data_IF_390135831852
#
_entry.id   IF_390135831852
#
_cell.length_a   1.000
_cell.length_b   1.000
_cell.length_c   1.000
_cell.angle_alpha   90.00
_cell.angle_beta   90.00
_cell.angle_gamma   90.00
#
_symmetry.space_group_name_H-M   'P 1'
#
loop_
_entity.id
_entity.type
_entity.pdbx_description
1 polymer ?
#
# COMPACT_ATOMS: atom_id res chain seq x y z
N UNK A 1 -4.48 -3.01 6.29
CA UNK A 1 -4.73 -3.20 5.41
C UNK A 1 -3.83 -1.56 4.85
N UNK A 2 -3.38 -1.65 3.52
CA UNK A 2 -2.70 -0.36 3.20
C UNK A 2 -3.72 0.22 2.22
N UNK A 3 -4.43 0.15 0.93
CA UNK A 3 -5.11 0.32 0.18
C UNK A 3 -6.19 1.38 0.93
N UNK A 4 -7.08 0.85 1.69
CA UNK A 4 -7.74 1.33 2.75
C UNK A 4 -7.51 1.15 3.86
N UNK A 5 -8.26 2.03 5.15
CA UNK A 5 -7.63 1.88 6.60
C UNK A 5 -8.46 0.65 6.64
N UNK A 6 -8.12 0.32 8.02
CA UNK A 6 -9.12 -1.11 8.73
C UNK A 6 -10.58 -0.36 8.23
N UNK A 7 -10.48 0.55 9.30
CA UNK A 7 -12.16 1.56 9.66
C UNK A 7 -13.00 1.57 8.76
N UNK A 8 -12.24 2.31 7.20
CA UNK A 8 -12.59 1.71 5.98
C UNK A 8 -13.44 0.78 5.81
N UNK A 9 -12.76 -0.52 5.91
CA UNK A 9 -13.04 -1.30 5.22
C UNK A 9 -14.32 -2.16 6.08
N UNK A 10 -14.05 -2.20 7.53
CA UNK A 10 -14.95 -2.16 8.50
C UNK A 10 -16.54 -2.12 8.41
N UNK A 11 -16.35 -0.84 7.98
CA UNK A 11 -17.36 0.04 7.45
C UNK A 11 -17.82 -0.09 5.96
N UNK A 12 -17.16 -0.88 5.38
CA UNK A 12 -17.79 -1.33 3.51
C UNK A 12 -18.68 -2.45 4.20
N UNK A 13 -17.65 -3.60 4.98
CA UNK A 13 -18.29 -4.54 4.78
C UNK A 13 -19.59 -3.99 6.09
N UNK A 14 -20.09 -3.75 6.72
CA UNK A 14 -21.04 -3.71 7.86
C UNK A 14 -22.42 -2.98 6.93
N UNK A 15 -21.72 -1.98 5.88
CA UNK A 15 -22.81 -1.79 4.86
C UNK A 15 -23.45 -1.97 3.74
N UNK A 16 -22.70 -3.13 3.93
CA UNK A 16 -22.95 -4.83 2.65
C UNK A 16 -23.70 -5.80 3.34
N UNK A 17 -23.25 -5.81 4.38
CA UNK A 17 -24.28 -6.82 5.10
C UNK A 17 -25.45 -6.51 5.59
N UNK A 18 -25.64 -5.02 5.90
CA UNK A 18 -26.92 -4.51 6.12
C UNK A 18 -27.92 -4.60 4.36
N UNK A 19 -27.77 -5.22 3.34
CA UNK A 19 -28.04 -5.18 1.77
C UNK A 19 -28.36 -6.84 1.50
N UNK A 20 -27.82 -7.80 2.20
CA UNK A 20 -28.13 -9.26 2.20
C UNK A 20 -27.37 -10.37 1.89
N UNK A 21 -26.06 -9.77 1.52
CA UNK A 21 -25.25 -11.19 1.22
C UNK A 21 -23.94 -11.37 2.42
N UNK A 22 -24.36 -12.26 3.45
CA UNK A 22 -23.54 -12.49 4.44
C UNK A 22 -22.51 -13.36 4.03
N UNK A 23 -22.57 -14.36 2.76
CA UNK A 23 -21.55 -15.50 2.83
C UNK A 23 -20.46 -15.25 2.01
N UNK A 24 -20.28 -14.16 0.75
CA UNK A 24 -19.43 -13.31 -0.30
C UNK A 24 -18.77 -12.76 0.90
N UNK A 25 -19.14 -11.90 2.13
CA UNK A 25 -18.49 -10.79 2.72
C UNK A 25 -18.20 -11.83 3.84
N UNK A 26 -18.08 -12.92 3.86
CA UNK A 26 -17.37 -13.85 5.05
C UNK A 26 -16.13 -14.42 4.23
N UNK A 27 -16.08 -14.31 3.14
CA UNK A 27 -14.70 -14.93 2.49
C UNK A 27 -14.18 -13.36 2.08
N UNK A 28 -14.49 -12.35 1.61
CA UNK A 28 -14.30 -11.48 1.20
C UNK A 28 -13.36 -11.46 2.62
N UNK A 29 -14.09 -11.39 4.03
CA UNK A 29 -13.46 -10.91 5.28
C UNK A 29 -12.23 -12.17 5.32
N UNK A 30 -11.90 -13.10 4.62
CA UNK A 30 -11.21 -13.80 5.24
C UNK A 30 -10.22 -13.63 4.52
N UNK A 31 -10.48 -13.51 3.25
CA UNK A 31 -8.78 -13.00 2.40
C UNK A 31 -8.70 -11.63 2.91
N UNK A 32 -9.47 -10.44 2.76
CA UNK A 32 -8.78 -9.58 3.76
C UNK A 32 -7.52 -9.93 4.61
N UNK A 33 -7.48 -10.61 5.58
CA UNK A 33 -6.95 -11.11 7.20
C UNK A 33 -6.05 -12.20 6.63
N UNK A 34 -5.86 -12.34 4.84
CA UNK A 34 -4.83 -13.13 4.91
C UNK A 34 -3.32 -12.60 4.93
N UNK A 35 -2.61 -13.36 5.07
CA UNK A 35 -1.08 -12.78 5.25
C UNK A 35 -0.42 -12.67 3.69
N UNK A 36 -1.02 -13.58 2.63
CA UNK A 36 -0.55 -13.34 1.65
C UNK A 36 -1.31 -12.21 0.86
N UNK A 37 -0.30 -11.30 0.45
CA UNK A 37 -0.55 -10.12 -0.62
C UNK A 37 -1.42 -10.47 -1.49
N UNK A 38 -1.22 -11.25 -2.31
CA UNK A 38 -2.08 -11.87 -3.79
C UNK A 38 -3.28 -12.10 -3.10
N UNK A 39 -3.95 -12.23 -2.03
CA UNK A 39 -4.61 -12.68 -1.73
C UNK A 39 -5.89 -11.17 -0.86
N UNK A 40 -5.14 -10.43 0.05
CA UNK A 40 -5.42 -9.50 0.86
C UNK A 40 -5.86 -8.47 -0.52
N UNK A 41 -4.61 -7.70 -1.14
CA UNK A 41 -5.06 -6.66 -2.14
C UNK A 41 -6.34 -6.97 -2.48
N UNK A 42 -6.59 -7.95 -3.90
CA UNK A 42 -7.82 -8.24 -4.29
C UNK A 42 -8.64 -8.08 -3.78
N UNK A 43 -9.09 -8.32 -2.32
CA UNK A 43 -9.98 -8.70 -1.81
C UNK A 43 -10.55 -7.09 -1.07
N UNK A 44 -9.37 -6.39 -1.10
CA UNK A 44 -9.43 -5.40 -0.35
C UNK A 44 -10.51 -4.33 -2.19
N UNK A 45 -9.91 -4.78 -3.51
CA UNK A 45 -10.53 -4.15 -4.01
C UNK A 45 -11.82 -4.63 -4.97
N UNK A 46 -11.91 -5.63 -4.77
CA UNK A 46 -13.20 -6.66 -4.78
C UNK A 46 -13.81 -5.95 -3.83
N UNK A 47 -14.03 -5.86 -2.51
CA UNK A 47 -14.55 -4.92 -1.94
C UNK A 47 -15.03 -3.50 -1.77
N UNK A 48 -13.90 -3.04 -2.13
CA UNK A 48 -14.40 -1.55 -2.87
C UNK A 48 -15.43 -1.66 -3.62
N UNK A 49 -15.43 -2.13 -4.83
CA UNK A 49 -16.17 -2.04 -6.24
C UNK A 49 -17.35 -2.84 -5.45
N UNK A 50 -17.40 -3.41 -5.47
CA UNK A 50 -18.85 -3.94 -5.09
C UNK A 50 -19.52 -2.72 -4.12
N UNK A 51 -19.11 -2.33 -2.86
CA UNK A 51 -19.71 -0.98 -2.35
C UNK A 51 -19.27 0.19 -3.25
N UNK A 52 -19.01 0.45 -4.29
CA UNK A 52 -19.09 1.26 -5.31
C UNK A 52 -20.71 1.08 -6.20
N UNK A 53 -20.36 -0.08 -6.76
CA UNK A 53 -21.48 -0.46 -7.36
C UNK A 53 -22.85 -0.55 -6.71
N UNK A 54 -22.88 -0.98 -5.71
CA UNK A 54 -24.09 -0.56 -4.39
C UNK A 54 -24.32 0.65 -3.95
N UNK A 55 -23.56 1.51 -4.33
CA UNK A 55 -24.23 3.06 -3.68
C UNK A 55 -24.85 3.87 -5.04
N UNK A 56 -24.11 3.02 -6.48
CA UNK A 56 -24.74 3.17 -7.94
C UNK A 56 -26.49 2.98 -7.98
N UNK A 57 -26.70 2.24 -7.39
CA UNK A 57 -27.75 1.47 -7.12
C UNK A 57 -28.39 -0.07 -6.62
N UNK A 58 -28.95 -0.41 -7.34
CA UNK A 58 -29.30 -2.31 -6.79
C UNK A 58 -28.62 -2.95 -7.51
N UNK A 59 -27.57 -3.86 -7.06
CA UNK A 59 -26.71 -4.98 -7.26
C UNK A 59 -27.41 -6.13 -6.53
N UNK A 60 -27.28 -7.22 -7.33
CA UNK A 60 -27.14 -8.76 -7.06
C UNK A 60 -25.76 -9.26 -6.86
N UNK A 61 -25.16 -10.00 -5.96
CA UNK A 61 -23.75 -10.28 -5.71
C UNK A 61 -23.72 -11.99 -6.27
N UNK A 62 -22.84 -12.50 -6.74
CA UNK A 62 -22.75 -14.10 -7.43
C UNK A 62 -24.38 -14.37 -7.71
N UNK A 63 -25.14 -14.07 -8.55
CA UNK A 63 -26.19 -14.64 -9.21
C UNK A 63 -26.41 -15.45 -9.76
N UNK A 64 -27.09 -16.49 -8.80
CA UNK A 64 -27.39 -17.86 -8.97
C UNK A 64 -27.81 -18.17 -10.51
N UNK A 65 -28.81 -17.26 -11.23
CA UNK A 65 -29.60 -17.49 -12.17
C UNK A 65 -28.27 -17.31 -13.48
N UNK A 66 -27.14 -17.23 -13.08
CA UNK A 66 -25.95 -17.09 -14.04
C UNK A 66 -25.14 -18.14 -14.56
N UNK A 67 -25.25 -19.29 -13.36
CA UNK A 67 -25.30 -20.81 -13.12
C UNK A 67 -24.00 -21.10 -12.54
N UNK A 68 -23.63 -22.20 -12.44
CA UNK A 68 -21.79 -22.42 -11.79
C UNK A 68 -20.60 -21.45 -12.04
N UNK A 69 -20.84 -21.00 -12.75
CA UNK A 69 -19.63 -19.60 -12.54
C UNK A 69 -19.90 -18.47 -12.00
N UNK A 70 -20.69 -18.22 -11.71
CA UNK A 70 -21.74 -17.23 -10.87
C UNK A 70 -20.74 -15.99 -11.04
N UNK A 71 -21.34 -14.68 -11.51
CA UNK A 71 -20.28 -13.38 -11.57
C UNK A 71 -19.84 -12.97 -10.46
N UNK A 72 -19.06 -12.06 -10.26
CA UNK A 72 -18.80 -11.23 -8.48
C UNK A 72 -20.40 -10.52 -8.73
N UNK A 73 -20.83 -9.60 -9.73
CA UNK A 73 -21.79 -8.42 -9.13
C UNK A 73 -22.74 -8.72 -10.65
N UNK A 74 -24.04 -9.04 -10.50
CA UNK A 74 -25.00 -8.11 -11.76
C UNK A 74 -25.97 -6.88 -11.17
N UNK A 75 -25.58 -5.99 -12.11
CA UNK A 75 -26.43 -4.71 -11.77
C UNK A 75 -26.96 -3.74 -13.54
N UNK A 76 -27.96 -3.05 -13.60
CA UNK A 76 -28.30 -2.40 -14.52
C UNK A 76 -28.00 -0.76 -14.37
N UNK A 77 -27.29 -0.49 -13.32
CA UNK A 77 -27.09 0.66 -13.01
C UNK A 77 -25.30 1.22 -13.56
N UNK A 78 -24.63 0.02 -13.75
CA UNK A 78 -23.30 0.54 -14.12
C UNK A 78 -23.66 1.12 -15.72
N UNK A 79 -23.90 0.61 -16.42
CA UNK A 79 -24.10 1.17 -17.56
C UNK A 79 -25.63 1.52 -18.45
N UNK A 80 -26.19 2.59 -17.73
CA UNK A 80 -28.03 2.57 -17.89
C UNK A 80 -28.53 2.06 -19.15
N UNK A 81 -29.67 1.29 -19.19
CA UNK A 81 -30.30 0.50 -19.86
C UNK A 81 -29.72 -1.08 -20.54
N UNK A 82 -28.59 -1.27 -20.15
CA UNK A 82 -27.82 -2.24 -20.38
C UNK A 82 -27.99 -3.15 -19.50
N UNK A 83 -27.91 -4.38 -18.85
CA UNK A 83 -28.07 -5.26 -18.07
C UNK A 83 -26.42 -5.55 -17.73
N UNK A 84 -25.43 -5.36 -16.83
CA UNK A 84 -24.60 -5.65 -16.54
C UNK A 84 -24.05 -7.24 -15.81
N UNK A 85 -23.03 -7.61 -16.08
CA UNK A 85 -22.59 -8.65 -15.29
C UNK A 85 -21.00 -8.35 -15.05
N UNK A 86 -20.30 -8.24 -14.04
CA UNK A 86 -19.23 -7.29 -13.75
C UNK A 86 -18.30 -8.63 -12.57
N UNK A 87 -17.21 -8.89 -13.24
CA UNK A 87 -16.29 -9.49 -12.73
C UNK A 87 -15.13 -8.22 -12.10
N UNK A 88 -14.53 -8.67 -10.81
CA UNK A 88 -13.43 -7.75 -10.20
C UNK A 88 -12.01 -8.90 -10.33
N UNK A 89 -11.23 -8.25 -10.61
CA UNK A 89 -9.81 -8.57 -10.30
C UNK A 89 -9.13 -7.70 -10.26
N UNK A 90 -7.29 -7.80 -9.58
CA UNK A 90 -6.52 -6.88 -8.85
C UNK A 90 -5.43 -7.50 -9.37
N UNK A 91 -4.23 -7.09 -10.20
CA UNK A 91 -3.39 -7.26 -10.63
C UNK A 91 -1.84 -6.68 -10.23
N UNK A 92 -0.68 -7.13 -10.08
CA UNK A 92 0.59 -6.99 -9.88
C UNK A 92 1.56 -7.33 -10.31
N UNK A 93 2.75 -6.62 -10.15
CA UNK A 93 4.20 -6.97 -11.03
C UNK A 93 4.42 -8.40 -10.50
N UNK A 94 4.12 -8.75 -9.55
CA UNK A 94 4.40 -10.05 -8.74
C UNK A 94 5.92 -11.37 -9.33
N UNK A 95 4.69 -11.21 -10.43
CA UNK A 95 5.17 -12.55 -11.86
C UNK A 95 5.99 -12.21 -12.13
N UNK A 96 5.93 -10.76 -12.86
CA UNK A 96 6.72 -10.29 -13.80
C UNK A 96 7.88 -9.68 -13.16
N UNK A 97 8.34 -9.94 -11.79
CA UNK A 97 9.58 -9.09 -11.03
C UNK A 97 10.01 -10.22 -10.51
N UNK A 98 9.65 -11.49 -10.88
CA UNK A 98 9.79 -13.08 -10.23
C UNK A 98 10.10 -12.84 -8.75
N UNK A 99 9.64 -12.18 -8.03
CA UNK A 99 9.24 -11.67 -6.36
C UNK A 99 9.43 -13.48 -5.56
N UNK A 100 8.45 -14.12 -6.37
CA UNK A 100 9.24 -15.73 -5.29
C UNK A 100 10.20 -16.50 -5.87
N UNK A 101 11.00 -16.49 -6.68
CA UNK A 101 12.13 -16.90 -6.94
C UNK A 101 13.32 -16.12 -6.73
N UNK A 102 13.34 -14.62 -6.70
CA UNK A 102 14.47 -13.73 -6.41
C UNK A 102 14.47 -13.84 -4.57
N UNK A 103 13.13 -14.06 -4.17
CA UNK A 103 13.07 -14.34 -2.51
C UNK A 103 13.77 -15.36 -1.87
N UNK A 104 13.27 -16.95 -2.20
CA UNK A 104 13.75 -18.18 -2.73
C UNK A 104 15.33 -18.09 -2.76
N UNK A 105 15.97 -17.50 -3.44
CA UNK A 105 17.60 -17.68 -3.66
C UNK A 105 18.37 -16.66 -2.50
N UNK A 106 17.63 -15.22 -1.80
CA UNK A 106 18.10 -14.88 -1.05
C UNK A 106 17.85 -15.48 0.44
N UNK A 107 16.64 -16.00 0.66
CA UNK A 107 16.68 -17.01 1.64
C UNK A 107 17.17 -18.55 2.09
N UNK A 108 17.29 -18.81 0.84
CA UNK A 108 18.50 -20.18 1.04
C UNK A 108 19.56 -20.19 1.18
N UNK A 109 20.26 -18.70 0.27
CA UNK A 109 21.76 -18.08 0.75
C UNK A 109 21.74 -17.99 2.42
N UNK A 110 20.76 -17.02 2.53
CA UNK A 110 20.48 -16.40 4.33
C UNK A 110 20.88 -17.58 5.24
N UNK A 111 20.05 -19.39 5.05
CA UNK A 111 20.17 -20.16 5.72
C UNK A 111 21.40 -21.01 5.62
N UNK A 112 21.92 -20.92 4.39
CA UNK A 112 23.16 -21.74 4.37
C UNK A 112 24.33 -20.84 4.90
N UNK A 113 24.27 -19.46 5.01
CA UNK A 113 25.42 -18.71 6.11
C UNK A 113 24.89 -18.53 7.28
N UNK A 114 23.63 -19.45 7.80
CA UNK A 114 23.25 -19.00 8.91
C UNK A 114 23.76 -20.26 9.49
N UNK A 115 23.92 -21.20 8.82
CA UNK A 115 24.69 -22.75 8.84
C UNK A 115 26.30 -22.60 9.25
N UNK A 116 27.00 -22.01 8.79
CA UNK A 116 27.92 -21.42 8.93
C UNK A 116 28.51 -20.90 9.94
N UNK A 117 27.77 -19.78 9.64
CA UNK A 117 27.78 -19.06 11.31
C UNK A 117 26.61 -18.43 11.54
N UNK A 118 26.02 -18.81 13.01
CA UNK A 118 24.68 -17.90 13.48
C UNK A 118 24.24 -16.49 13.35
N UNK A 119 23.65 -16.42 12.62
CA UNK A 119 23.33 -14.69 12.71
C UNK A 119 23.87 -14.04 11.66
N UNK A 120 24.79 -14.38 10.80
CA UNK A 120 25.16 -14.07 9.27
C UNK A 120 24.42 -13.61 7.80
N UNK A 121 23.33 -14.46 8.12
CA UNK A 121 22.22 -14.21 7.36
C UNK A 121 21.80 -12.84 6.79
N UNK A 122 21.16 -12.09 8.02
CA UNK A 122 20.21 -11.20 8.37
C UNK A 122 21.35 -9.85 8.03
N UNK A 123 22.73 -9.91 7.26
CA UNK A 123 23.69 -9.40 7.49
C UNK A 123 24.06 -9.18 5.65
N UNK A 124 23.27 -9.67 5.15
CA UNK A 124 23.12 -10.27 3.33
C UNK A 124 22.63 -9.27 2.57
N UNK A 125 22.77 -8.69 1.52
CA UNK A 125 22.17 -8.44 0.49
C UNK A 125 22.87 -9.24 -0.50
N UNK A 126 21.39 -9.40 -1.50
CA UNK A 126 21.48 -9.70 -2.91
C UNK A 126 21.32 -9.11 -4.30
N UNK A 127 22.45 -9.02 -4.61
CA UNK A 127 22.24 -8.25 -6.25
C UNK A 127 22.32 -9.75 -7.45
N UNK A 128 20.85 -9.74 -8.06
CA UNK A 128 20.36 -10.81 -8.85
C UNK A 128 20.54 -10.28 -10.36
N UNK A 129 21.73 -10.50 -11.17
CA UNK A 129 22.02 -10.33 -12.47
C UNK A 129 20.88 -10.56 -13.62
N UNK A 130 21.22 -9.77 -14.65
CA UNK A 130 20.38 -9.60 -15.62
C UNK A 130 21.31 -10.08 -17.06
N UNK A 131 20.56 -11.02 -17.76
CA UNK A 131 20.58 -11.24 -19.50
C UNK A 131 19.95 -10.87 -20.16
N UNK A 132 20.17 -10.90 -21.32
CA UNK A 132 19.35 -9.97 -22.69
C UNK A 132 20.04 -10.24 -23.78
N UNK A 133 19.41 -10.29 -24.78
CA UNK A 133 19.49 -10.96 -26.57
C UNK A 133 18.38 -11.19 -27.06
N UNK A 134 18.85 -11.66 -28.13
CA UNK A 134 17.97 -11.74 -29.16
C UNK A 134 18.13 -13.61 -29.40
N UNK A 135 16.90 -13.87 -29.57
CA UNK A 135 16.36 -15.26 -29.86
C UNK A 135 15.50 -15.24 -31.31
N UNK A 136 16.48 -15.52 -32.02
CA UNK A 136 15.51 -14.88 -33.80
C UNK A 136 15.66 -13.64 -33.52
N UNK A 137 14.18 -13.22 -33.91
CA UNK A 137 13.75 -11.71 -33.93
C UNK A 137 13.94 -11.46 -32.81
N UNK A 138 13.05 -12.07 -31.82
CA UNK A 138 12.26 -11.56 -30.66
C UNK A 138 13.73 -11.01 -29.31
N UNK A 139 13.54 -10.01 -28.96
CA UNK A 139 14.59 -9.55 -27.47
C UNK A 139 14.55 -10.30 -26.56
N UNK A 140 15.02 -10.90 -25.62
CA UNK A 140 14.45 -11.19 -24.71
C UNK A 140 15.43 -9.97 -23.67
N UNK A 141 14.91 -10.41 -22.20
CA UNK A 141 15.25 -9.82 -21.01
C UNK A 141 14.91 -10.99 -20.04
N UNK A 142 15.63 -10.68 -19.13
CA UNK A 142 15.37 -12.43 -18.39
C UNK A 142 16.63 -11.75 -16.74
N UNK A 143 15.83 -12.29 -15.80
CA UNK A 143 16.69 -12.03 -14.26
C UNK A 143 17.31 -13.77 -14.68
N UNK A 144 18.91 -13.68 -13.96
CA UNK A 144 19.45 -14.76 -14.19
C UNK A 144 19.43 -15.35 -12.72
N UNK A 145 18.19 -16.15 -12.79
CA UNK A 145 17.61 -16.98 -11.04
C UNK A 145 17.19 -18.53 -11.78
N UNK A 146 17.10 -19.13 -11.12
CA UNK A 146 16.64 -20.30 -11.08
C UNK A 146 15.26 -20.59 -10.35
N UNK A 147 13.98 -20.81 -10.57
CA UNK A 147 12.84 -21.24 -10.09
C UNK A 147 13.14 -22.46 -8.69
N UNK A 148 14.02 -23.08 -8.81
CA UNK A 148 14.32 -24.05 -7.74
C UNK A 148 15.76 -23.72 -6.94
N UNK A 149 16.43 -23.15 -7.52
CA UNK A 149 17.57 -22.25 -6.50
C UNK A 149 17.35 -23.60 -4.89
N UNK A 150 18.69 -24.53 -5.26
CA UNK A 150 19.56 -24.68 -4.03
C UNK A 150 21.14 -25.06 -3.95
N UNK A 151 21.12 -24.24 -3.01
CA UNK A 151 23.31 -24.11 -2.46
C UNK A 151 23.72 -25.27 -2.63
N UNK A 152 24.53 -25.13 -4.34
CA UNK A 152 25.47 -26.90 -3.95
C UNK A 152 26.17 -26.41 -2.66
N UNK A 153 26.67 -27.59 -2.98
CA UNK A 153 28.15 -28.08 -2.01
C UNK A 153 29.33 -26.83 -2.24
N UNK A 154 29.55 -26.68 -3.52
CA UNK A 154 30.55 -25.58 -3.92
C UNK A 154 29.91 -24.14 -3.66
N UNK A 155 29.06 -23.68 -4.03
CA UNK A 155 28.48 -22.39 -3.22
C UNK A 155 28.55 -22.56 -1.69
N UNK A 156 28.30 -23.45 -1.10
CA UNK A 156 28.47 -23.13 0.21
C UNK A 156 29.69 -23.59 0.86
N UNK A 157 30.95 -23.88 0.33
CA UNK A 157 32.10 -23.65 0.30
C UNK A 157 32.89 -22.40 0.30
N UNK A 158 32.30 -22.03 -1.32
CA UNK A 158 32.59 -20.26 -1.57
C UNK A 158 31.85 -19.33 -0.30
N UNK A 159 30.79 -19.53 0.12
CA UNK A 159 30.15 -18.60 1.02
C UNK A 159 31.06 -18.63 1.97
N UNK A 160 31.29 -19.87 2.71
CA UNK A 160 31.85 -20.33 3.60
C UNK A 160 33.86 -19.60 3.79
N UNK A 161 34.62 -19.46 2.91
CA UNK A 161 35.55 -19.28 2.14
C UNK A 161 35.45 -17.46 2.60
N UNK A 162 34.24 -16.94 1.99
CA UNK A 162 34.12 -15.97 2.50
C UNK A 162 33.74 -15.19 3.35
N UNK A 163 32.64 -15.89 4.29
CA UNK A 163 32.50 -15.64 5.62
C UNK A 163 33.23 -15.42 6.74
N UNK A 164 34.37 -16.19 6.36
CA UNK A 164 35.31 -16.30 7.67
C UNK A 164 36.62 -15.35 7.00
N UNK A 165 36.56 -14.95 6.03
CA UNK A 165 37.71 -13.85 5.80
C UNK A 165 37.45 -12.26 7.04
N UNK A 166 38.68 -12.18 7.58
CA UNK A 166 38.47 -11.01 8.49
C UNK A 166 38.75 -9.57 7.73
N UNK A 167 38.05 -8.70 8.67
CA UNK A 167 38.17 -7.17 7.93
C UNK A 167 37.29 -6.76 6.57
N UNK A 168 37.63 -6.01 6.06
CA UNK A 168 36.81 -5.55 4.79
C UNK A 168 36.49 -6.85 3.67
N UNK A 169 35.04 -6.93 3.13
CA UNK A 169 34.59 -7.76 1.79
C UNK A 169 34.57 -7.24 0.92
N UNK A 170 35.23 -7.90 0.34
CA UNK A 170 34.69 -7.46 -1.13
C UNK A 170 33.41 -8.45 -1.78
N UNK A 171 32.34 -7.63 -2.58
CA UNK A 171 31.54 -8.58 -2.63
C UNK A 171 31.66 -10.19 -3.32
N UNK A 172 30.44 -10.90 -3.10
CA UNK A 172 31.00 -12.22 -3.18
C UNK A 172 30.30 -12.57 -4.32
N UNK A 173 30.96 -13.20 -5.77
CA UNK A 173 30.14 -13.30 -6.94
C UNK A 173 29.89 -15.05 -6.85
N UNK A 174 28.73 -15.30 -6.81
CA UNK A 174 28.01 -16.91 -7.00
C UNK A 174 27.07 -16.97 -8.45
N UNK A 175 28.01 -17.98 -9.30
CA UNK A 175 27.66 -18.72 -10.23
C UNK A 175 26.93 -19.82 -10.30
N UNK A 176 25.84 -20.90 -10.49
CA UNK A 176 25.29 -21.58 -10.19
C UNK A 176 24.15 -22.14 -10.99
N UNK A 177 24.27 -22.63 -11.90
CA UNK A 177 23.17 -23.13 -13.01
C UNK A 177 22.94 -21.34 -13.73
N UNK A 178 21.35 -21.60 -13.69
CA UNK A 178 20.90 -20.21 -14.14
C UNK A 178 21.06 -18.94 -13.21
N UNK A 179 21.28 -19.12 -12.19
CA UNK A 179 21.44 -18.15 -11.04
C UNK A 179 22.74 -17.56 -11.31
N UNK A 180 22.77 -16.27 -11.13
CA UNK A 180 23.77 -15.51 -11.06
C UNK A 180 23.91 -14.37 -9.75
N UNK A 181 24.27 -14.41 -8.59
CA UNK A 181 23.80 -13.74 -7.90
C UNK A 181 25.67 -12.62 -7.09
N UNK A 182 25.36 -11.53 -6.83
CA UNK A 182 25.92 -10.88 -6.12
C UNK A 182 26.15 -10.65 -4.44
N UNK A 183 26.75 -11.57 -3.86
CA UNK A 183 26.32 -10.78 -1.97
C UNK A 183 27.33 -10.38 -1.36
N UNK A 184 26.40 -9.32 -0.82
CA UNK A 184 27.79 -8.10 -0.40
C UNK A 184 27.00 -8.39 1.28
N UNK A 185 28.24 -7.58 2.22
CA UNK A 185 27.98 -7.87 3.64
C UNK A 185 27.78 -6.53 3.85
N UNK A 186 27.03 -6.49 4.79
CA UNK A 186 26.48 -5.11 5.79
C UNK A 186 26.73 -5.01 6.93
N UNK A 187 27.85 -3.90 8.01
CA UNK A 187 27.86 -4.36 9.35
C UNK A 187 26.21 -4.58 9.95
N UNK A 188 25.37 -3.49 9.50
CA UNK A 188 24.23 -3.21 10.09
C UNK A 188 23.38 -4.39 9.64
N UNK A 189 22.36 -5.11 10.32
CA UNK A 189 21.11 -5.89 9.76
C UNK A 189 20.75 -5.48 8.80
N UNK A 190 20.14 -6.02 7.77
CA UNK A 190 19.07 -5.75 6.55
C UNK A 190 17.60 -5.98 6.63
N UNK A 191 16.88 -5.35 6.36
CA UNK A 191 15.60 -5.68 6.85
C UNK A 191 15.12 -7.17 5.86
N UNK A 192 14.30 -8.05 6.15
CA UNK A 192 14.10 -9.26 5.22
C UNK A 192 13.38 -9.08 3.79
N UNK A 193 12.90 -7.86 3.81
CA UNK A 193 11.90 -7.56 2.57
C UNK A 193 13.01 -6.80 1.71
N UNK A 194 13.65 -6.12 2.00
CA UNK A 194 14.56 -5.30 1.57
C UNK A 194 16.15 -5.53 0.76
N UNK A 195 16.22 -6.90 0.69
CA UNK A 195 17.73 -7.20 1.04
C UNK A 195 18.06 -8.02 -0.57
N UNK A 196 16.95 -8.07 -0.75
CA UNK A 196 17.41 -9.04 -2.51
C UNK A 196 16.81 -7.28 -3.76
N UNK A 197 17.68 -7.58 -4.23
CA UNK A 197 17.61 -6.10 -5.43
C UNK A 197 18.02 -6.94 -6.63
N UNK A 198 17.61 -6.57 -7.70
CA UNK A 198 17.61 -6.68 -9.29
C UNK A 198 17.37 -5.46 -10.33
N UNK A 199 18.06 -4.93 -11.08
CA UNK A 199 17.96 -3.93 -11.91
C UNK A 199 17.30 -4.00 -13.32
N UNK A 200 16.52 -5.06 -13.19
CA UNK A 200 15.61 -5.20 -14.18
C UNK A 200 14.17 -4.56 -13.23
N UNK A 201 13.32 -3.92 -14.38
CA UNK A 201 12.02 -3.58 -13.85
C UNK A 201 11.24 -4.54 -14.00
N UNK A 202 9.60 -4.32 -13.76
CA UNK A 202 8.95 -5.07 -14.05
C UNK A 202 8.38 -4.95 -15.73
N UNK A 203 8.77 -5.15 -16.62
CA UNK A 203 8.07 -5.10 -17.76
C UNK A 203 7.17 -6.31 -18.51
N UNK A 204 6.55 -5.91 -19.13
CA UNK A 204 6.33 -6.48 -20.08
C UNK A 204 6.42 -6.53 -21.70
N UNK A 205 6.82 -7.70 -22.49
CA UNK A 205 7.08 -8.54 -23.78
C UNK A 205 6.62 -8.23 -24.74
N UNK A 206 5.25 -8.90 -24.01
CA UNK A 206 4.65 -9.91 -25.07
C UNK A 206 2.85 -9.26 -24.41
N UNK A 207 2.12 -9.06 -25.20
CA UNK A 207 0.74 -8.74 -25.67
C UNK A 207 -0.28 -9.98 -24.75
N UNK A 208 0.32 -11.10 -24.67
CA UNK A 208 -0.31 -12.41 -24.22
C UNK A 208 0.42 -12.67 -22.92
N UNK A 209 1.86 -13.08 -22.91
CA UNK A 209 2.42 -13.52 -21.79
C UNK A 209 2.90 -12.38 -20.90
N UNK A 210 1.80 -12.10 -19.90
CA UNK A 210 1.75 -11.27 -19.01
C UNK A 210 0.66 -11.16 -17.95
N UNK A 211 0.55 -10.80 -16.46
CA UNK A 211 -0.06 -10.95 -15.61
C UNK A 211 -1.67 -10.48 -16.09
N UNK A 212 -2.03 -9.38 -16.53
CA UNK A 212 -2.81 -8.51 -17.11
C UNK A 212 -3.74 -9.48 -18.27
N UNK A 213 -3.50 -10.08 -19.21
CA UNK A 213 -3.77 -10.92 -19.52
C UNK A 213 -4.45 -12.53 -19.28
N UNK A 214 -3.17 -12.78 -18.18
CA UNK A 214 -3.62 -13.97 -17.36
C UNK A 214 -5.01 -13.93 -16.85
N UNK A 215 -5.21 -12.66 -16.20
CA UNK A 215 -6.49 -12.17 -15.29
C UNK A 215 -7.20 -11.74 -16.15
N UNK A 216 -7.12 -11.37 -17.91
CA UNK A 216 -8.38 -11.08 -18.43
C UNK A 216 -8.52 -12.35 -18.99
N UNK A 217 -8.21 -13.31 -19.14
CA UNK A 217 -8.40 -14.07 -19.54
C UNK A 217 -9.28 -15.43 -18.70
N UNK A 218 -8.42 -15.26 -17.34
CA UNK A 218 -8.87 -16.01 -16.41
C UNK A 218 -10.89 -15.59 -16.05
N UNK A 219 -10.95 -14.20 -16.10
CA UNK A 219 -11.95 -13.80 -16.10
C UNK A 219 -13.18 -13.86 -16.73
N UNK A 220 -12.59 -13.32 -18.01
CA UNK A 220 -13.34 -13.99 -19.42
C UNK A 220 -13.74 -15.46 -19.21
N UNK A 221 -13.03 -16.64 -19.06
CA UNK A 221 -14.00 -17.86 -18.79
C UNK A 221 -14.87 -17.54 -17.65
N UNK A 222 -15.02 -16.52 -16.50
CA UNK A 222 -15.90 -16.45 -15.78
C UNK A 222 -17.28 -16.04 -15.91
N UNK A 223 -17.02 -15.06 -17.09
CA UNK A 223 -18.09 -14.13 -17.40
C UNK A 223 -18.71 -15.00 -18.99
N UNK A 224 -18.49 -16.22 -19.56
CA UNK A 224 -18.96 -17.03 -20.21
C UNK A 224 -20.14 -17.77 -20.23
N UNK A 225 -21.08 -17.14 -20.66
CA UNK A 225 -22.22 -17.85 -20.44
C UNK A 225 -22.93 -17.62 -21.70
N UNK A 226 -23.72 -18.11 -22.27
CA UNK A 226 -24.32 -18.26 -23.90
C UNK A 226 -25.66 -17.44 -23.70
N UNK A 227 -26.52 -17.80 -22.19
CA UNK A 227 -27.46 -17.65 -22.32
C UNK A 227 -27.76 -16.00 -21.90
N UNK A 228 -26.98 -15.29 -21.31
CA UNK A 228 -26.45 -13.61 -20.95
C UNK A 228 -26.35 -12.76 -22.35
N UNK A 229 -27.16 -11.75 -22.58
CA UNK A 229 -27.42 -11.18 -23.72
C UNK A 229 -26.77 -9.86 -23.31
N UNK A 230 -26.73 -8.98 -21.76
CA UNK A 230 -26.08 -7.91 -21.61
C UNK A 230 -24.47 -7.76 -21.63
N UNK A 231 -23.81 -6.58 -20.84
CA UNK A 231 -22.96 -6.35 -20.95
C UNK A 231 -21.67 -7.10 -20.42
N UNK A 232 -20.86 -7.27 -20.43
CA UNK A 232 -19.56 -8.35 -19.38
C UNK A 232 -18.62 -7.41 -19.48
N UNK A 233 -18.67 -6.93 -18.22
CA UNK A 233 -17.63 -6.32 -17.66
C UNK A 233 -16.34 -6.86 -16.95
N UNK A 234 -15.10 -6.67 -17.54
CA UNK A 234 -14.42 -7.03 -16.14
C UNK A 234 -13.68 -5.28 -15.46
N UNK A 235 -13.09 -5.00 -14.54
CA UNK A 235 -12.93 -3.98 -13.94
C UNK A 235 -11.19 -4.47 -12.97
N UNK A 236 -10.41 -4.10 -13.84
CA UNK A 236 -9.38 -4.37 -13.44
C UNK A 236 -8.58 -3.36 -12.18
N UNK A 237 -8.19 -4.38 -11.10
CA UNK A 237 -7.69 -2.75 -10.12
C UNK A 237 -5.87 -3.31 -9.96
N UNK A 238 -5.63 -1.94 -10.07
CA UNK A 238 -3.83 -1.95 -9.36
C UNK A 238 -3.86 -2.53 -8.50
N UNK A 239 -3.16 -3.81 -8.25
CA UNK A 239 -2.66 -3.68 -6.51
C UNK A 239 -1.19 -3.80 -6.53
N UNK A 240 -0.37 -3.62 -7.01
CA UNK A 240 1.28 -3.31 -6.86
C UNK A 240 1.13 -3.64 -9.12
N UNK A 241 0.36 -3.02 -10.10
CA UNK A 241 0.72 -3.39 -11.08
C UNK A 241 1.36 -2.29 -12.10
N UNK A 242 2.44 -2.31 -12.61
CA UNK A 242 2.70 -1.14 -13.40
C UNK A 242 1.54 -1.11 -14.68
N UNK A 243 1.51 -2.05 -15.07
CA UNK A 243 0.69 -2.21 -16.61
C UNK A 243 -0.52 -1.12 -16.27
N UNK A 244 -1.15 -1.35 -15.03
CA UNK A 244 -2.52 -0.51 -14.44
C UNK A 244 -2.17 0.71 -14.04
N UNK A 245 -1.07 0.89 -13.49
CA UNK A 245 -0.69 2.03 -12.86
C UNK A 245 -0.55 3.37 -14.12
N UNK A 246 0.14 2.94 -15.19
CA UNK A 246 0.64 3.56 -16.03
C UNK A 246 0.36 2.78 -17.34
N UNK A 247 -0.71 2.75 -18.09
CA UNK A 247 -1.63 2.51 -19.15
C UNK A 247 -0.92 2.62 -20.57
N UNK A 248 -0.17 3.76 -20.68
CA UNK A 248 0.34 4.48 -21.80
C UNK A 248 2.00 4.68 -21.71
N UNK A 249 2.42 3.93 -20.39
CA UNK A 249 3.78 4.19 -20.71
C UNK A 249 5.11 2.96 -20.98
N UNK A 250 5.60 3.70 -22.03
CA UNK A 250 7.02 2.72 -22.56
C UNK A 250 8.23 3.12 -21.70
N UNK A 251 8.73 2.80 -20.71
CA UNK A 251 9.61 2.88 -20.09
C UNK A 251 11.12 2.49 -21.28
N UNK A 252 11.92 3.16 -21.62
CA UNK A 252 13.23 3.71 -22.37
C UNK A 252 13.49 3.05 -23.20
N UNK A 253 13.63 1.58 -23.06
CA UNK A 253 13.68 1.46 -24.34
C UNK A 253 12.75 0.52 -25.07
N UNK A 254 12.33 0.57 -26.49
CA UNK A 254 10.97 0.91 -27.04
C UNK A 254 10.29 -0.55 -27.34
N UNK A 255 10.08 -1.72 -26.36
CA UNK A 255 10.07 -3.12 -26.85
C UNK A 255 8.93 -3.18 -25.71
N UNK A 256 8.86 -2.98 -24.79
CA UNK A 256 8.02 -3.12 -23.74
C UNK A 256 6.30 -2.70 -24.15
N UNK A 257 5.76 -4.16 -24.37
CA UNK A 257 4.11 -3.02 -24.41
C UNK A 257 3.42 -2.38 -23.19
N UNK A 258 2.58 -1.82 -23.80
CA UNK A 258 1.80 -1.26 -22.18
C UNK A 258 0.62 -2.02 -22.03
N UNK A 259 -0.02 -1.73 -20.83
CA UNK A 259 -1.48 -1.96 -20.50
C UNK A 259 -2.20 -1.54 -21.23
N UNK A 260 -2.30 -0.89 -21.78
CA UNK A 260 -3.66 -0.19 -23.43
C UNK A 260 -3.50 -1.28 -24.24
N UNK A 261 -2.19 -1.39 -24.79
CA UNK A 261 -1.74 -1.96 -25.85
C UNK A 261 -2.52 -3.61 -25.79
N UNK A 262 -2.22 -4.55 -24.05
CA UNK A 262 -2.47 -5.16 -23.63
C UNK A 262 -4.26 -5.77 -23.69
N UNK A 263 -4.69 -4.60 -23.19
CA UNK A 263 -6.19 -4.51 -23.06
C UNK A 263 -7.01 -4.33 -24.61
N UNK A 264 -6.41 -3.54 -24.85
CA UNK A 264 -7.23 -3.33 -26.42
C UNK A 264 -6.75 -4.27 -27.14
N UNK A 265 -5.84 -5.12 -27.06
CA UNK A 265 -4.96 -6.54 -27.83
C UNK A 265 -6.52 -7.62 -27.19
N UNK A 266 -6.17 -7.78 -26.14
CA UNK A 266 -7.52 -8.91 -25.52
C UNK A 266 -8.42 -8.55 -26.15
N UNK A 267 -9.16 -7.23 -26.27
CA UNK A 267 -10.98 -7.04 -26.38
C UNK A 267 -10.84 -7.02 -27.80
N UNK A 268 -10.01 -7.21 -29.00
CA UNK A 268 -9.97 -7.13 -30.39
C UNK A 268 -10.02 -8.71 -30.59
N UNK A 269 -9.57 -9.67 -30.22
CA UNK A 269 -9.72 -10.82 -30.51
C UNK A 269 -11.03 -11.71 -30.23
N UNK A 270 -11.60 -12.12 -31.41
CA UNK A 270 -13.34 -12.34 -31.68
C UNK A 270 -13.74 -13.11 -31.09
N UNK A 271 -13.05 -14.13 -29.92
CA UNK A 271 -13.91 -15.08 -29.33
C UNK A 271 -13.45 -14.66 -27.27
N UNK A 272 -13.38 -13.44 -27.50
CA UNK A 272 -13.23 -13.37 -26.15
C UNK A 272 -14.11 -12.83 -25.46
N UNK A 273 -15.38 -12.53 -25.74
CA UNK A 273 -16.81 -12.40 -25.02
C UNK A 273 -17.28 -11.74 -23.76
N UNK A 274 -16.29 -10.80 -24.10
CA UNK A 274 -16.06 -9.65 -22.77
C UNK A 274 -16.19 -8.16 -23.56
N UNK A 275 -16.90 -7.20 -22.99
CA UNK A 275 -17.65 -6.27 -23.64
C UNK A 275 -16.44 -4.60 -23.42
N UNK A 276 -16.48 -5.03 -22.09
CA UNK A 276 -15.64 -3.69 -21.66
C UNK A 276 -14.54 -4.45 -20.24
N UNK A 277 -13.20 -3.56 -20.42
CA UNK A 277 -12.36 -3.60 -19.12
C UNK A 277 -12.44 -2.32 -18.64
N UNK A 278 -12.90 -2.26 -17.22
CA UNK A 278 -12.33 -0.69 -16.40
C UNK A 278 -11.53 -0.61 -16.07
N UNK A 279 -10.59 0.24 -16.15
CA UNK A 279 -9.45 -0.15 -14.71
C UNK A 279 -9.48 0.71 -13.84
N UNK A 280 -9.12 0.35 -12.55
CA UNK A 280 -8.96 1.25 -11.37
C UNK A 280 -7.72 1.34 -11.06
N UNK A 281 -7.22 2.45 -11.15
CA UNK A 281 -5.79 2.64 -10.14
C UNK A 281 -5.33 4.10 -8.86
N UNK A 282 -5.39 3.36 -7.99
CA UNK A 282 -4.53 4.34 -7.18
C UNK A 282 -3.80 5.48 -7.56
N UNK A 283 -3.61 6.32 -7.93
CA UNK A 283 -3.07 7.26 -7.68
C UNK A 283 -2.59 8.56 -6.82
N UNK A 284 -1.39 8.99 -6.80
CA UNK A 284 -1.39 10.28 -5.54
C UNK A 284 -0.41 11.18 -6.71
N UNK A 285 -1.11 12.59 -6.93
CA UNK A 285 -0.42 13.66 -7.46
C UNK A 285 0.98 14.26 -6.78
N UNK A 286 1.72 14.02 -7.56
CA UNK A 286 3.30 14.50 -7.21
C UNK A 286 3.31 16.26 -7.68
N UNK A 287 2.53 16.47 -7.58
CA UNK A 287 2.40 17.95 -8.00
C UNK A 287 3.22 19.03 -7.15
N UNK A 288 3.86 20.17 -7.93
CA UNK A 288 5.05 21.10 -7.49
C UNK A 288 4.93 21.49 -5.68
N UNK A 289 6.04 20.56 -5.09
CA UNK A 289 6.09 20.47 -3.62
C UNK A 289 5.79 21.30 -3.10
N UNK A 290 5.08 22.41 -3.15
CA UNK A 290 4.93 24.43 -2.49
C UNK A 290 3.65 24.10 -2.85
N UNK A 291 2.80 23.25 -2.94
CA UNK A 291 1.25 23.31 -2.92
C UNK A 291 0.62 22.20 -1.97
N UNK A 292 0.79 22.54 -1.10
CA UNK A 292 0.57 21.68 0.07
C UNK A 292 -0.87 20.72 0.18
N UNK A 293 -0.99 19.89 -0.77
CA UNK A 293 -2.48 19.24 -0.71
C UNK A 293 -1.81 17.29 -1.86
N UNK A 294 -1.15 16.88 -1.50
CA UNK A 294 -0.66 15.44 -2.28
C UNK A 294 -1.69 15.05 -1.93
N UNK A 295 -2.86 14.85 -2.68
CA UNK A 295 -4.27 14.33 -2.85
C UNK A 295 -4.21 13.11 -3.70
N UNK A 296 -4.50 12.03 -2.80
CA UNK A 296 -4.61 10.34 -3.30
C UNK A 296 -6.25 10.18 -4.08
N UNK A 297 -5.91 9.97 -5.38
CA UNK A 297 -7.05 9.51 -6.06
C UNK A 297 -7.26 8.29 -6.67
N UNK A 298 -8.47 8.20 -7.64
CA UNK A 298 -8.46 7.10 -8.96
C UNK A 298 -8.25 7.61 -10.08
N UNK A 299 -7.74 7.16 -10.67
CA UNK A 299 -7.12 7.38 -12.09
C UNK A 299 -8.39 5.48 -12.53
N UNK A 300 -9.51 5.90 -13.13
CA UNK A 300 -9.92 5.24 -13.58
C UNK A 300 -10.00 5.22 -15.55
N UNK A 301 -10.15 4.08 -16.21
CA UNK A 301 -10.18 4.23 -17.75
C UNK A 301 -10.68 2.95 -18.20
N UNK A 302 -12.14 3.44 -19.17
CA UNK A 302 -13.06 2.64 -20.02
C UNK A 302 -12.25 2.13 -21.07
N UNK A 303 -12.39 0.39 -21.62
CA UNK A 303 -11.43 0.30 -22.95
C UNK A 303 -13.23 -0.99 -23.04
N UNK A 304 -13.48 -0.49 -24.58
CA UNK A 304 -14.97 -0.88 -24.94
C UNK A 304 -14.30 -2.16 -26.30
N UNK A 305 -15.08 -3.55 -26.60
CA UNK A 305 -14.68 -3.90 -27.56
C UNK A 305 -15.07 -3.27 -29.27
N UNK A 306 -14.50 -3.30 -29.95
CA UNK A 306 -14.07 -2.86 -31.17
C UNK A 306 -16.21 -2.76 -31.62
N UNK A 307 -16.66 -1.69 -32.42
CA UNK A 307 -17.96 -1.34 -32.32
C UNK A 307 -19.14 -1.40 -31.03
N UNK A 308 -18.84 -1.25 -29.59
CA UNK A 308 -19.44 -1.30 -28.76
C UNK A 308 -19.17 0.11 -28.40
N UNK A 309 -20.49 1.29 -28.15
CA UNK A 309 -20.35 2.20 -27.77
C UNK A 309 -21.47 2.47 -26.27
N UNK A 310 -20.65 2.69 -25.09
CA UNK A 310 -21.36 3.16 -24.45
C UNK A 310 -20.69 4.46 -23.68
N UNK A 311 -21.45 5.02 -22.87
CA UNK A 311 -21.07 6.24 -22.16
C UNK A 311 -19.62 6.23 -21.57
N UNK A 312 -18.82 6.89 -21.46
CA UNK A 312 -16.88 6.90 -20.95
C UNK A 312 -17.56 7.57 -19.65
N UNK A 313 -18.28 8.26 -19.12
CA UNK A 313 -18.46 9.06 -17.71
C UNK A 313 -18.63 7.72 -16.96
N UNK A 314 -19.09 6.95 -17.32
CA UNK A 314 -19.51 5.85 -16.21
C UNK A 314 -18.19 5.11 -15.45
N UNK A 315 -16.86 5.25 -15.98
CA UNK A 315 -15.81 5.18 -15.29
C UNK A 315 -15.38 5.88 -14.10
N UNK A 316 -15.52 7.06 -14.08
CA UNK A 316 -15.59 8.59 -13.46
C UNK A 316 -16.74 8.56 -12.52
N UNK A 317 -18.03 8.01 -12.82
CA UNK A 317 -18.49 7.95 -11.34
C UNK A 317 -18.72 6.36 -10.76
N UNK A 318 -17.89 5.68 -11.57
CA UNK A 318 -17.74 4.45 -10.24
C UNK A 318 -16.52 5.11 -9.65
N UNK A 319 -15.86 5.54 -9.79
CA UNK A 319 -14.63 6.12 -9.28
C UNK A 319 -15.11 6.90 -8.37
N UNK A 320 -15.82 7.81 -8.19
CA UNK A 320 -16.07 8.73 -7.38
C UNK A 320 -16.65 8.25 -6.15
N UNK A 321 -17.42 7.08 -6.17
CA UNK A 321 -18.13 6.45 -5.44
C UNK A 321 -17.43 5.46 -4.55
N UNK A 322 -15.80 5.35 -5.04
CA UNK A 322 -14.90 4.56 -4.66
C UNK A 322 -14.59 5.76 -3.08
N UNK A 323 -14.08 4.86 -1.67
CA UNK A 323 -13.28 5.99 -0.83
C UNK A 323 -12.22 6.24 -1.28
N UNK A 324 -11.63 7.14 -0.83
CA UNK A 324 -10.10 8.07 -1.10
C UNK A 324 -9.23 6.99 -0.62
N UNK A 325 -8.03 6.13 -1.41
CA UNK A 325 -7.35 5.63 -1.42
C UNK A 325 -5.77 6.21 -0.90
N UNK A 326 -5.17 5.32 0.28
CA UNK A 326 -4.23 5.36 1.05
C UNK A 326 -3.07 5.96 0.66
N UNK A 327 -2.93 4.80 0.01
CA UNK A 327 -1.64 4.48 -0.76
C UNK A 327 -1.74 3.82 -2.28
N UNK A 328 -0.54 3.85 -2.93
CA UNK A 328 -0.36 3.73 -4.31
C UNK A 328 -0.60 1.91 -4.59
N UNK A 329 -1.01 1.15 -5.45
CA UNK A 329 -0.80 -0.07 -5.53
C UNK A 329 0.76 -0.79 -4.83
N UNK A 330 1.67 -0.46 -5.34
CA UNK A 330 2.78 -0.89 -5.13
C UNK A 330 3.32 -0.67 -3.97
N UNK A 331 2.71 0.58 -3.12
CA UNK A 331 2.96 0.74 -2.05
C UNK A 331 2.57 0.59 -0.88
N UNK A 332 1.12 -0.41 -1.52
CA UNK A 332 0.43 -0.70 -0.25
C UNK A 332 1.03 -2.47 -0.54
N UNK A 333 1.23 -3.09 -1.78
CA UNK A 333 1.96 -4.13 -1.65
C UNK A 333 3.19 -4.31 -1.18
N UNK A 334 4.03 -3.12 -1.11
CA UNK A 334 5.31 -3.51 -0.61
C UNK A 334 4.80 -3.55 0.87
N UNK A 335 3.95 -2.24 1.58
CA UNK A 335 3.59 -2.16 2.99
C UNK A 335 2.91 -3.48 3.48
N UNK A 336 2.44 -4.22 2.87
CA UNK A 336 1.93 -5.46 3.59
C UNK A 336 2.69 -6.86 3.62
N UNK A 337 3.28 -6.92 2.34
CA UNK A 337 4.70 -7.97 2.26
C UNK A 337 5.56 -7.35 3.88
N UNK A 338 5.77 -6.01 4.27
CA UNK A 338 6.16 -5.77 5.77
C UNK A 338 5.68 -6.45 6.56
N UNK A 339 4.04 -6.94 7.07
CA UNK A 339 3.18 -6.82 7.66
C UNK A 339 3.09 -5.63 9.15
N UNK A 340 3.14 -4.39 8.23
CA UNK A 340 2.93 -3.29 8.98
C UNK A 340 1.47 -3.01 8.96
N UNK A 341 0.21 -3.59 8.74
CA UNK A 341 -1.00 -3.50 8.57
C UNK A 341 -2.13 -4.53 9.22
N UNK A 342 -1.44 -5.05 10.22
CA UNK A 342 -2.11 -5.90 10.77
C UNK A 342 -2.75 -5.36 12.58
N UNK A 343 -3.99 -6.11 12.47
CA UNK A 343 -4.06 -5.23 13.78
C UNK A 343 -3.34 -5.12 15.37
N UNK A 344 -2.34 -6.27 15.20
CA UNK A 344 -1.26 -6.63 16.22
C UNK A 344 0.03 -6.66 15.93
N UNK A 345 0.41 -5.71 14.54
CA UNK A 345 2.10 -4.96 14.34
C UNK A 345 2.10 -4.04 14.83
N UNK A 346 3.16 -3.48 14.79
CA UNK A 346 3.63 -1.89 15.17
C UNK A 346 2.52 -0.98 14.36
N UNK A 347 2.33 -0.42 14.90
CA UNK A 347 0.93 -0.05 14.35
C UNK A 347 1.73 1.45 13.73
N UNK A 348 0.81 2.00 12.25
CA UNK A 348 0.42 2.96 11.64
C UNK A 348 0.20 4.26 12.71
N UNK A 349 0.97 4.83 13.08
CA UNK A 349 0.64 5.94 13.98
C UNK A 349 0.41 7.22 13.73
N UNK A 350 -0.57 8.14 13.74
CA UNK A 350 -0.73 9.69 13.28
C UNK A 350 0.20 10.59 13.75
N UNK A 351 0.88 11.36 12.94
CA UNK A 351 2.33 12.15 12.88
C UNK A 351 1.90 13.11 14.12
N UNK A 352 2.82 13.45 14.75
CA UNK A 352 2.72 14.90 15.92
C UNK A 352 2.19 16.58 15.17
N UNK A 353 1.04 16.72 15.85
CA UNK A 353 0.52 18.05 15.35
C UNK A 353 1.17 19.12 16.16
N UNK A 354 1.37 20.39 15.54
CA UNK A 354 1.52 21.18 17.01
C UNK A 354 0.92 22.53 16.29
N UNK A 355 -0.24 23.69 17.49
CA UNK A 355 -0.87 24.47 17.20
C UNK A 355 -0.10 25.34 18.02
N UNK A 356 0.42 26.97 17.88
CA UNK A 356 0.34 27.83 18.88
C UNK A 356 -0.98 28.94 18.99
N UNK A 357 -2.06 29.14 20.21
CA UNK A 357 -2.93 30.37 19.75
C UNK A 357 -2.65 30.91 20.69
N UNK A 358 -2.17 32.42 20.42
CA UNK A 358 -1.63 32.89 21.68
C UNK A 358 -0.74 32.67 22.81
N UNK A 359 -1.43 32.40 23.98
CA UNK A 359 -0.71 31.92 25.01
C UNK A 359 -1.08 30.46 25.16
N UNK A 360 -1.90 30.17 24.48
CA UNK A 360 -1.93 28.43 24.99
C UNK A 360 -1.40 27.93 23.65
N UNK A 361 -0.72 26.66 24.03
CA UNK A 361 -0.34 25.68 22.95
C UNK A 361 -0.93 24.49 22.80
N UNK A 362 -1.22 23.53 21.62
CA UNK A 362 -1.65 22.05 21.36
C UNK A 362 -0.70 21.51 20.54
N UNK A 363 -0.42 19.82 21.73
CA UNK A 363 0.30 19.14 20.69
C UNK A 363 -0.82 18.19 20.54
N UNK A 364 -0.56 17.61 19.35
CA UNK A 364 -1.38 16.40 18.97
C UNK A 364 -0.41 15.06 18.46
N UNK A 365 -0.67 14.04 19.56
CA UNK A 365 -0.17 12.85 19.28
C UNK A 365 -1.18 11.83 19.12
N UNK A 366 -0.52 10.73 18.36
CA UNK A 366 -1.35 9.57 17.65
C UNK A 366 -1.99 8.72 19.31
N UNK A 367 -3.14 8.93 19.38
CA UNK A 367 -3.79 8.00 20.42
C UNK A 367 -3.37 6.65 20.73
N UNK A 368 -3.22 5.76 19.79
CA UNK A 368 -2.53 4.54 19.56
C UNK A 368 -1.13 3.92 19.97
N UNK A 369 -0.06 5.29 20.01
CA UNK A 369 0.84 5.34 20.12
C UNK A 369 1.24 5.67 21.92
N UNK A 370 0.37 6.30 22.18
CA UNK A 370 0.20 6.83 23.62
C UNK A 370 -0.36 5.58 24.31
N UNK A 371 -1.74 4.75 23.99
CA UNK A 371 -2.01 3.72 24.69
C UNK A 371 -0.93 2.50 24.35
N UNK A 372 -0.30 2.51 23.12
CA UNK A 372 0.60 1.11 23.61
C UNK A 372 1.69 1.53 24.73
N UNK A 373 2.11 3.05 24.67
CA UNK A 373 3.29 3.12 25.85
C UNK A 373 3.03 3.07 26.92
N UNK A 374 2.06 2.80 27.78
CA UNK A 374 0.98 2.74 28.64
C UNK A 374 0.70 1.24 28.93
N UNK A 375 0.18 0.64 27.70
CA UNK A 375 0.39 -0.77 27.98
C UNK A 375 1.75 -1.67 27.93
N UNK A 376 3.17 -0.85 28.11
CA UNK A 376 3.90 -1.67 28.05
C UNK A 376 4.54 -2.38 26.68
N UNK A 377 3.66 -2.29 25.50
CA UNK A 377 3.73 -2.53 24.39
C UNK A 377 4.60 -2.00 23.40
N UNK A 378 5.11 -1.10 23.36
CA UNK A 378 5.88 0.03 22.91
C UNK A 378 7.17 0.66 24.02
N UNK A 379 8.32 0.80 23.93
CA UNK A 379 9.49 1.32 24.74
C UNK A 379 9.65 3.05 24.69
N UNK A 380 9.73 3.37 25.80
CA UNK A 380 9.56 5.37 25.52
C UNK A 380 11.01 5.62 24.93
N UNK A 381 12.01 5.26 24.42
CA UNK A 381 13.05 5.38 23.26
C UNK A 381 12.20 5.39 21.33
N UNK A 382 11.34 3.90 21.72
CA UNK A 382 10.39 3.98 20.29
C UNK A 382 9.56 5.05 20.71
N UNK A 383 8.37 5.53 21.52
CA UNK A 383 7.59 6.39 21.87
C UNK A 383 8.16 7.79 21.08
N UNK A 384 9.35 8.29 21.51
CA UNK A 384 9.93 9.33 21.00
C UNK A 384 10.17 9.09 19.42
N UNK A 385 10.80 7.99 18.54
CA UNK A 385 11.00 8.04 17.73
C UNK A 385 9.95 8.06 16.80
N UNK A 386 8.81 7.74 17.18
CA UNK A 386 7.49 7.83 16.24
C UNK A 386 6.80 9.12 16.03
N UNK A 387 6.45 9.74 17.91
CA UNK A 387 6.34 11.04 17.85
C UNK A 387 7.29 11.98 17.42
N UNK A 388 8.49 12.16 17.21
CA UNK A 388 9.33 13.14 16.85
C UNK A 388 9.75 13.57 18.35
N UNK A 389 9.00 13.08 19.59
CA UNK A 389 9.69 14.00 20.77
C UNK A 389 10.82 13.63 21.35
N UNK A 390 12.16 12.87 20.39
CA UNK A 390 13.26 12.45 20.93
C UNK A 390 14.26 13.48 20.79
N UNK A 391 14.71 14.10 21.93
CA UNK A 391 15.60 14.94 22.19
C UNK A 391 16.83 14.89 21.44
N UNK A 392 17.49 15.71 20.53
CA UNK A 392 18.39 15.73 19.71
C UNK A 392 19.19 17.07 20.41
N UNK A 393 20.60 16.96 20.05
CA UNK A 393 21.04 18.39 19.99
C UNK A 393 20.58 19.91 19.40
N UNK A 394 19.76 19.03 18.20
CA UNK A 394 19.05 20.10 17.85
C UNK A 394 17.20 20.45 18.06
N UNK A 395 17.07 19.56 18.83
CA UNK A 395 15.54 19.53 19.19
C UNK A 395 15.13 19.33 20.17
N UNK A 396 14.53 20.30 21.40
CA UNK A 396 14.38 19.82 22.41
C UNK A 396 13.09 18.95 22.44
N UNK A 397 12.71 18.32 23.60
CA UNK A 397 11.23 17.40 23.77
C UNK A 397 9.95 18.77 24.17
N UNK A 398 9.22 18.47 23.12
CA UNK A 398 8.65 19.63 23.43
C UNK A 398 7.78 20.25 25.05
N UNK A 399 7.18 18.74 26.08
CA UNK A 399 6.60 18.80 26.94
C UNK A 399 7.70 19.70 27.46
N UNK A 400 9.19 18.78 27.73
CA UNK A 400 10.02 19.98 28.58
C UNK A 400 9.75 21.00 28.65
N UNK A 401 10.15 21.21 26.95
CA UNK A 401 10.82 22.98 27.06
C UNK A 401 9.02 23.84 27.54
N UNK A 402 7.93 23.41 27.24
CA UNK A 402 6.99 24.16 27.91
C UNK A 402 6.92 23.80 29.33
N UNK A 403 7.18 22.53 30.17
CA UNK A 403 6.99 22.77 31.75
C UNK A 403 8.24 23.72 32.20
N UNK A 404 9.29 23.82 31.63
CA UNK A 404 10.25 24.96 32.12
C UNK A 404 10.05 26.54 31.58
N UNK A 405 8.68 26.60 30.55
CA UNK A 405 8.22 27.50 30.86
C UNK A 405 7.22 28.17 31.90
N UNK A 406 6.85 27.32 32.21
CA UNK A 406 5.58 27.24 33.69
C UNK A 406 4.59 26.66 32.12
N UNK A 407 4.05 26.04 32.30
CA UNK A 407 3.17 25.82 31.33
C UNK A 407 2.91 23.96 31.74
N UNK A 408 1.47 24.04 31.85
CA UNK A 408 0.91 22.56 33.07
C UNK A 408 -0.21 22.37 31.43
N UNK A 409 -0.75 20.91 31.39
CA UNK A 409 -1.59 20.46 30.74
C UNK A 409 -2.91 20.71 31.69
N UNK A 410 -3.59 21.87 30.24
CA UNK A 410 -5.00 21.98 30.82
C UNK A 410 -6.05 21.28 30.36
N UNK A 411 -5.58 21.08 29.45
CA UNK A 411 -7.37 20.01 28.75
C UNK A 411 -6.32 18.89 27.75
N UNK A 412 -7.28 17.87 28.00
CA UNK A 412 -7.07 16.50 26.77
C UNK A 412 -8.09 15.94 26.40
N UNK A 413 -8.17 16.24 25.22
CA UNK A 413 -9.58 15.73 24.51
C UNK A 413 -9.15 14.48 23.42
N UNK A 414 -10.28 13.98 22.85
CA UNK A 414 -9.37 12.93 21.46
C UNK A 414 -10.54 13.44 20.27
N UNK A 415 -9.67 13.80 19.33
CA UNK A 415 -9.74 14.38 18.11
C UNK A 415 -9.78 13.01 17.31
N UNK A 416 -11.17 12.62 16.47
CA UNK A 416 -11.20 11.47 15.95
C UNK A 416 -10.63 12.01 14.46
N UNK A 417 -9.48 10.21 13.96
CA UNK A 417 -9.53 10.19 12.88
C UNK A 417 -9.90 10.27 11.30
N UNK A 418 -11.68 9.99 11.62
CA UNK A 418 -12.18 9.53 10.95
C UNK A 418 -12.72 7.96 10.36
N UNK A 419 -12.84 7.58 9.58
CA UNK A 419 -12.72 6.68 8.65
C UNK A 419 -12.02 6.18 8.17
N UNK A 420 -10.75 7.05 7.54
CA UNK A 420 -9.96 6.88 6.28
C UNK A 420 -8.50 7.34 7.27
N UNK A 421 -8.58 6.84 8.27
CA UNK A 421 -7.18 6.88 9.93
C UNK A 421 -7.38 5.87 10.08
N UNK A 422 -6.81 4.88 10.54
CA UNK A 422 -6.52 3.74 11.28
C UNK A 422 -6.24 4.55 13.30
N UNK A 423 -6.40 5.55 13.23
CA UNK A 423 -6.05 6.00 14.60
C UNK A 423 -6.62 7.26 15.13
N UNK A 424 -6.39 7.83 15.96
CA UNK A 424 -7.04 8.80 16.26
C UNK A 424 -5.95 9.97 17.25
N UNK A 425 -6.15 11.52 17.13
CA UNK A 425 -5.32 12.15 17.82
C UNK A 425 -5.49 12.75 19.35
N UNK A 426 -4.95 12.17 20.63
CA UNK A 426 -4.52 12.86 21.96
C UNK A 426 -4.25 14.37 21.54
N UNK A 427 -4.59 15.19 22.25
CA UNK A 427 -4.75 16.60 21.92
C UNK A 427 -4.85 17.43 23.34
N UNK A 428 -3.74 17.32 23.46
CA UNK A 428 -2.80 17.97 24.74
C UNK A 428 -3.12 19.74 24.86
N UNK A 429 -3.73 20.65 25.73
CA UNK A 429 -3.98 21.73 25.70
C UNK A 429 -2.78 22.28 26.71
N UNK A 430 -2.08 22.89 26.35
CA UNK A 430 -0.54 23.76 27.50
C UNK A 430 -1.19 24.95 27.39
N UNK A 431 -1.15 25.40 29.17
CA UNK A 431 -1.33 27.03 29.42
C UNK A 431 -0.58 26.72 30.12
N UNK A 432 -0.28 28.30 30.74
CA UNK A 432 0.71 28.68 32.21
C UNK A 432 -0.04 28.73 33.33
N UNK A 433 0.49 28.09 33.93
CA UNK A 433 0.27 27.72 35.38
C UNK A 433 0.87 28.36 36.69
N UNK A 434 0.92 28.95 37.87
CA UNK A 434 1.96 29.76 38.50
C UNK A 434 2.45 28.68 39.28
N UNK A 435 1.74 27.27 39.03
CA UNK A 435 2.49 26.25 39.91
C UNK A 435 3.33 25.37 39.41
N UNK A 436 3.65 25.63 37.96
CA UNK A 436 4.85 25.43 37.46
C UNK A 436 5.64 26.85 37.15
N UNK A 437 5.65 28.02 37.02
CA UNK A 437 6.09 29.54 36.64
C UNK A 437 7.00 30.09 38.01
N UNK A 438 7.69 30.50 38.11
CA UNK A 438 8.11 31.97 38.89
C UNK A 438 7.12 32.65 39.31
N UNK A 439 6.57 32.81 40.36
CA UNK A 439 5.71 33.62 41.04
C UNK A 439 6.20 35.05 40.11
N UNK A 440 5.00 35.47 39.48
CA UNK A 440 4.70 37.36 39.10
C UNK A 440 3.98 38.10 40.00
N UNK A 441 4.59 39.20 40.01
CA UNK A 441 3.55 40.09 40.30
C UNK A 441 3.07 40.88 39.30
N UNK A 442 1.56 41.82 38.97
CA UNK A 442 1.02 41.84 37.73
C UNK A 442 1.18 43.61 38.01
N UNK A 443 2.26 44.18 37.07
CA UNK A 443 2.68 45.57 37.26
C UNK A 443 1.61 46.41 36.95
N UNK A 444 0.15 45.78 36.25
CA UNK A 444 -0.97 46.21 35.62
C UNK A 444 -1.74 46.59 37.37
N UNK A 445 -1.72 46.43 38.50
CA UNK A 445 -2.32 46.13 39.63
C UNK A 445 -1.84 47.94 40.53
N UNK A 446 -0.75 48.51 39.80
CA UNK A 446 0.23 49.63 40.45
C UNK A 446 -0.17 50.81 39.74
N UNK A 447 -1.28 51.54 39.55
CA UNK A 447 -1.75 52.65 39.44
C UNK A 447 -1.83 53.20 40.97
N UNK A 448 -1.23 53.70 41.81
CA UNK A 448 -1.65 54.18 43.14
C UNK A 448 -2.70 55.06 42.58
N UNK A 449 -4.05 55.23 43.49
CA UNK A 449 -5.11 56.02 42.61
C UNK A 449 -4.38 57.18 43.69
N UNK A 450 -4.82 58.65 42.92
CA UNK A 450 -4.52 59.73 43.32
C UNK A 450 -5.04 60.25 44.63
N UNK A 451 -4.44 60.85 45.51
CA UNK A 451 -4.92 60.76 46.87
C UNK A 451 -6.33 61.71 46.56
N UNK A 452 -7.61 61.51 47.75
CA UNK A 452 -8.77 62.24 47.78
C UNK A 452 -8.36 64.05 48.11
N UNK A 453 -8.56 64.75 47.53
CA UNK A 453 -8.38 66.39 47.94
C UNK A 453 -9.02 66.50 49.59
N UNK A 454 -8.08 67.28 49.87
CA UNK A 454 -8.34 67.65 51.30
C UNK A 454 -8.32 69.14 50.82
N UNK A 455 -9.91 69.82 51.32
CA UNK A 455 -10.40 70.85 51.83
C UNK A 455 -9.75 71.62 52.58
N UNK A 456 -9.14 73.18 52.06
CA UNK A 456 -9.51 73.89 52.81
C UNK A 456 -9.29 75.55 51.76
#
# INVERSE_FOLDING_TARGET
MPIFTRRRLQAMLDDLARRGDAQKLTDVRARLENKRVDQALPAEMELAVVWALARLGEIETEPEWFGDRRPDIYTEQLFPGQPCVVEVTAVSDGRMAQEPELARVGTKLKEAANRIRRGRGKHLSFQIHVEQGYEGSAYFRRRKVDADFEPSAGTVDLLRGWLMQDGVREPLVLLQGATHVTVQWHEVPRHPHSNVFCSMPAEAYSLEDNPLFDALDEKRRQLASPEFTGVRCIVVADAGSTLIRRLDAVFGMQRSVTGRQVIEYFLRSSDVGVDVVLTLSPFRDTGLWFTGSRRSEWRSSLFLRPGLRLDTAVAQRLASCLPVPRFEGYQARSLHQQALYRHDSRGWYLGTGMQSRGSSMTVKLSSRAVLELLAGRMTLERFHEVTGLKQTPTSANIFDHRLKQGDILSQVTIESGGLDKDDDLLVFELSRDPSAAPLRVDATLGTPGAPPSAGE
#
